data_IF_929326644084
#
_entry.id   IF_929326644084
#
_cell.length_a   1.000
_cell.length_b   1.000
_cell.length_c   1.000
_cell.angle_alpha   90.00
_cell.angle_beta   90.00
_cell.angle_gamma   90.00
#
_symmetry.space_group_name_H-M   'P 1'
#
loop_
_entity.id
_entity.type
_entity.pdbx_description
1 polymer ?
#
# COMPACT_ATOMS: atom_id res chain seq x y z
N UNK A 1 -5.07 -51.12 6.31
CA UNK A 1 -5.92 -49.73 6.01
C UNK A 1 -4.98 -48.25 6.35
N UNK A 2 -3.59 -49.01 6.24
CA UNK A 2 -2.43 -47.79 6.75
C UNK A 2 -1.41 -47.27 6.23
N UNK A 3 -1.44 -47.88 4.68
CA UNK A 3 0.19 -47.40 4.06
C UNK A 3 0.13 -46.40 3.17
N UNK A 4 -1.58 -45.83 3.38
CA UNK A 4 -1.81 -44.43 2.69
C UNK A 4 -0.85 -42.89 3.53
N UNK A 5 -1.05 -43.38 4.44
CA UNK A 5 -0.04 -42.17 5.38
C UNK A 5 1.55 -42.06 4.90
N UNK A 6 1.73 -42.94 4.89
CA UNK A 6 3.60 -42.95 4.33
C UNK A 6 4.05 -42.34 3.22
N UNK A 7 2.73 -41.84 2.31
CA UNK A 7 2.81 -41.21 1.28
C UNK A 7 2.70 -39.92 1.16
N UNK A 8 1.79 -39.62 2.15
CA UNK A 8 1.26 -37.95 1.84
C UNK A 8 2.50 -36.98 3.16
N UNK A 9 3.01 -37.67 3.73
CA UNK A 9 3.87 -37.27 4.36
C UNK A 9 5.18 -36.31 3.88
N UNK A 10 6.27 -36.98 2.56
CA UNK A 10 7.03 -36.38 2.24
C UNK A 10 6.07 -35.29 1.15
N UNK A 11 5.20 -35.34 0.22
CA UNK A 11 4.76 -34.39 -0.74
C UNK A 11 4.39 -33.26 -0.04
N UNK A 12 4.03 -33.21 1.53
CA UNK A 12 3.97 -31.87 2.14
C UNK A 12 5.03 -31.10 2.56
N UNK A 13 6.25 -32.11 2.88
CA UNK A 13 7.85 -31.28 3.09
C UNK A 13 8.23 -30.30 1.39
N UNK A 14 7.85 -31.03 0.31
CA UNK A 14 7.81 -30.41 -1.02
C UNK A 14 7.03 -29.24 -1.24
N UNK A 15 5.63 -29.14 -0.88
CA UNK A 15 4.98 -28.48 -1.50
C UNK A 15 5.34 -27.34 -1.36
N UNK A 16 5.29 -26.17 -2.01
CA UNK A 16 5.58 -24.43 -2.42
C UNK A 16 4.68 -24.03 -1.80
N UNK A 17 4.97 -23.04 -1.10
CA UNK A 17 3.95 -21.98 -0.51
C UNK A 17 3.41 -20.97 -2.12
N UNK A 18 1.94 -21.09 -2.09
CA UNK A 18 1.42 -20.53 -2.87
C UNK A 18 1.20 -19.33 -2.81
N UNK A 19 2.48 -18.47 -3.60
CA UNK A 19 2.10 -17.33 -3.87
C UNK A 19 1.90 -16.16 -4.45
N UNK A 20 0.22 -16.43 -3.53
CA UNK A 20 -0.79 -15.42 -4.18
C UNK A 20 -0.11 -13.72 -4.47
N UNK A 21 0.41 -13.29 -5.25
CA UNK A 21 0.67 -11.93 -5.90
C UNK A 21 -0.17 -11.21 -5.21
N UNK A 22 -0.22 -10.39 -4.71
CA UNK A 22 -0.50 -8.61 -4.17
C UNK A 22 -0.82 -7.85 -5.31
N UNK A 23 -1.77 -8.28 -6.44
CA UNK A 23 -2.03 -7.37 -7.06
C UNK A 23 -2.84 -6.16 -6.86
N UNK A 24 -2.41 -5.52 -5.98
CA UNK A 24 -3.44 -4.48 -5.59
C UNK A 24 -3.20 -3.25 -6.44
N UNK A 25 -2.50 -3.33 -7.85
CA UNK A 25 -2.79 -2.43 -8.71
C UNK A 25 -4.45 -3.24 -9.69
N UNK A 26 -4.63 -2.20 -10.73
CA UNK A 26 -5.74 -2.31 -11.88
C UNK A 26 -4.54 -3.17 -12.91
N UNK A 27 -5.04 -4.19 -13.62
CA UNK A 27 -4.75 -5.02 -14.86
C UNK A 27 -3.97 -3.83 -15.72
N UNK A 28 -2.89 -3.64 -16.29
CA UNK A 28 -2.49 -3.43 -17.42
C UNK A 28 -3.60 -3.35 -18.65
N UNK A 29 -4.41 -2.81 -19.69
CA UNK A 29 -5.61 -2.77 -20.65
C UNK A 29 -4.68 -3.41 -21.78
N UNK A 30 -5.01 -4.10 -22.80
CA UNK A 30 -4.55 -5.22 -23.93
C UNK A 30 -5.33 -4.33 -24.99
N UNK A 31 -5.98 -3.20 -24.79
CA UNK A 31 -6.57 -1.99 -26.06
C UNK A 31 -5.38 -0.53 -25.92
N UNK A 32 -5.87 -0.01 -26.99
CA UNK A 32 -5.08 1.37 -26.39
C UNK A 32 -5.55 2.06 -25.10
N UNK A 33 -7.02 2.52 -25.25
CA UNK A 33 -7.96 2.84 -24.74
C UNK A 33 -7.52 2.41 -23.20
N UNK A 34 -7.33 1.84 -23.26
CA UNK A 34 -7.15 0.77 -21.71
C UNK A 34 -6.35 0.86 -21.07
N UNK A 35 -5.04 0.83 -22.19
CA UNK A 35 -3.46 1.01 -21.63
C UNK A 35 -3.63 2.75 -21.25
N UNK A 36 -3.81 3.68 -21.91
CA UNK A 36 -4.11 4.80 -21.84
C UNK A 36 -4.38 5.51 -20.31
N UNK A 37 -6.01 4.66 -20.25
CA UNK A 37 -6.75 4.80 -18.89
C UNK A 37 -5.53 4.60 -17.58
N UNK A 38 -5.20 3.22 -17.83
CA UNK A 38 -4.20 2.68 -17.01
C UNK A 38 -3.03 4.05 -16.30
N UNK A 39 -2.46 4.73 -17.39
CA UNK A 39 -1.26 6.09 -17.31
C UNK A 39 -2.56 7.03 -16.60
N UNK A 40 -3.65 7.70 -17.09
CA UNK A 40 -3.88 8.39 -16.31
C UNK A 40 -4.76 8.21 -14.69
N UNK A 41 -4.68 6.63 -14.55
CA UNK A 41 -5.17 6.43 -13.62
C UNK A 41 -3.75 6.45 -12.29
N UNK A 42 -2.32 6.12 -12.81
CA UNK A 42 -1.51 6.39 -12.11
C UNK A 42 -0.75 7.82 -12.09
N UNK A 43 -1.22 8.42 -12.66
CA UNK A 43 -0.88 9.87 -12.71
C UNK A 43 -1.44 10.51 -11.42
N UNK A 44 -2.52 10.38 -11.69
CA UNK A 44 -3.77 10.98 -10.52
C UNK A 44 -3.43 9.98 -9.54
N UNK A 45 -3.00 8.98 -9.33
CA UNK A 45 -2.24 8.07 -8.00
C UNK A 45 -1.68 9.15 -7.77
N UNK A 46 -0.56 9.03 -8.37
CA UNK A 46 1.04 9.73 -7.66
C UNK A 46 0.82 11.52 -6.94
N UNK A 47 -0.65 11.97 -7.55
CA UNK A 47 -1.16 13.30 -7.31
C UNK A 47 -1.68 13.05 -5.79
N UNK A 48 -2.73 12.43 -5.39
CA UNK A 48 -2.92 11.58 -4.26
C UNK A 48 -2.09 11.61 -3.35
N UNK A 49 -0.68 10.67 -3.81
CA UNK A 49 -0.01 10.43 -2.92
C UNK A 49 1.01 11.80 -2.37
N UNK A 50 1.05 12.37 -3.55
CA UNK A 50 1.72 14.01 -3.08
C UNK A 50 1.40 15.21 -2.07
N UNK A 51 0.49 14.71 -2.66
CA UNK A 51 -0.86 16.12 -1.43
C UNK A 51 -1.11 15.12 -0.45
N UNK A 52 -1.32 14.13 0.32
CA UNK A 52 -1.57 13.15 1.03
C UNK A 52 0.09 13.97 2.26
N UNK A 53 1.26 13.34 1.65
CA UNK A 53 2.43 13.38 2.02
C UNK A 53 2.53 15.45 2.65
N UNK A 54 2.14 16.15 1.60
CA UNK A 54 2.47 17.38 2.03
C UNK A 54 1.52 17.89 2.87
N UNK A 55 0.29 17.49 3.20
CA UNK A 55 -0.97 17.82 3.74
C UNK A 55 -0.73 17.44 5.66
N UNK A 56 -0.06 15.60 5.37
CA UNK A 56 0.21 15.01 6.26
C UNK A 56 1.59 15.78 6.99
N UNK A 57 2.81 16.20 6.25
CA UNK A 57 3.96 16.59 6.77
C UNK A 57 3.73 18.17 7.77
N UNK A 58 2.48 18.99 6.60
CA UNK A 58 2.52 19.93 7.34
C UNK A 58 2.17 19.82 8.82
N UNK A 59 0.98 18.88 8.74
CA UNK A 59 0.44 18.72 10.00
C UNK A 59 1.09 18.39 11.38
N UNK A 60 1.95 16.99 10.55
CA UNK A 60 3.13 16.54 11.94
C UNK A 60 4.04 17.65 11.86
N UNK A 61 4.37 18.72 11.49
CA UNK A 61 4.94 20.04 11.23
C UNK A 61 4.18 20.65 12.51
N UNK A 62 3.08 21.03 12.38
CA UNK A 62 2.15 21.91 13.44
C UNK A 62 2.08 21.39 14.77
N UNK A 63 1.68 19.75 14.99
CA UNK A 63 1.87 19.32 15.73
C UNK A 63 3.32 19.36 17.18
N UNK A 64 4.56 19.27 16.18
CA UNK A 64 5.81 19.15 16.62
C UNK A 64 5.82 20.55 17.26
N UNK A 65 5.39 21.63 16.58
CA UNK A 65 6.14 22.74 16.95
C UNK A 65 5.52 23.25 17.70
N UNK A 66 4.00 23.36 17.57
CA UNK A 66 2.54 24.01 18.61
C UNK A 66 2.33 23.32 19.42
N UNK A 67 2.96 22.06 20.05
CA UNK A 67 2.77 21.26 20.91
C UNK A 67 2.57 22.00 22.62
N UNK A 68 1.70 21.77 23.14
CA UNK A 68 1.59 22.54 25.03
C UNK A 68 2.82 22.59 25.14
N UNK A 69 3.65 21.30 25.54
CA UNK A 69 4.57 20.72 26.44
C UNK A 69 5.87 22.16 26.08
N UNK A 70 5.90 22.32 25.03
CA UNK A 70 7.01 24.08 24.33
C UNK A 70 6.67 24.59 24.65
N UNK A 71 5.50 25.35 25.69
CA UNK A 71 4.61 26.64 25.75
C UNK A 71 4.22 27.13 24.76
N UNK A 72 3.74 26.33 23.50
CA UNK A 72 3.26 27.63 22.54
C UNK A 72 1.96 28.29 22.88
N UNK A 73 2.54 29.80 22.76
CA UNK A 73 1.26 30.54 22.70
C UNK A 73 0.38 31.04 21.64
N UNK A 74 -0.45 30.45 21.88
CA UNK A 74 -2.04 30.75 20.49
C UNK A 74 -1.77 32.52 20.68
N UNK A 75 -1.87 32.46 18.85
CA UNK A 75 -1.79 34.08 18.37
C UNK A 75 -3.42 34.14 18.95
N UNK A 76 -3.17 35.74 19.38
CA UNK A 76 -4.30 36.44 19.37
C UNK A 76 -4.78 37.28 18.35
N UNK A 77 -5.41 36.53 17.33
CA UNK A 77 -6.63 37.13 15.96
C UNK A 77 -8.14 37.84 16.75
#
# INVERSE_FOLDING_TARGET
MSRKWFLSLPGLAFASTAQAEWALNMRTGVTDLSAETYGLHMMVFWWCVGIGVVVFGAMIYSLIRHRKSVGAKPAKF
#
